data_IF_088555299319
#
_entry.id   IF_088555299319
#
_cell.length_a   1.000
_cell.length_b   1.000
_cell.length_c   1.000
_cell.angle_alpha   90.00
_cell.angle_beta   90.00
_cell.angle_gamma   90.00
#
_symmetry.space_group_name_H-M   'P 1'
#
loop_
_entity.id
_entity.type
_entity.pdbx_description
1 polymer ?
#
# COMPACT_ATOMS: atom_id res chain seq x y z
N UNK A 1 18.49 -19.82 3.34
CA UNK A 1 18.70 -21.25 4.30
C UNK A 1 18.83 -20.98 5.34
N UNK A 2 18.52 -22.42 5.82
CA UNK A 2 19.10 -22.50 7.15
C UNK A 2 20.62 -23.20 7.32
N UNK A 3 21.61 -23.19 8.03
CA UNK A 3 22.88 -23.59 8.00
C UNK A 3 23.20 -24.37 9.13
N UNK A 4 23.17 -25.80 9.53
CA UNK A 4 23.58 -26.60 10.54
C UNK A 4 24.98 -27.29 10.18
N UNK A 5 25.59 -27.29 11.72
CA UNK A 5 26.57 -28.17 11.46
C UNK A 5 26.70 -29.84 11.18
N UNK A 6 27.10 -30.47 11.26
CA UNK A 6 26.71 -31.61 11.41
C UNK A 6 27.55 -32.37 12.70
N UNK A 7 27.97 -31.58 13.67
CA UNK A 7 28.52 -32.14 14.91
C UNK A 7 27.90 -30.94 16.23
N UNK A 8 27.60 -31.95 17.01
CA UNK A 8 26.57 -31.09 18.12
C UNK A 8 27.62 -30.47 19.03
N UNK A 9 27.27 -29.09 19.48
CA UNK A 9 28.19 -28.52 20.59
C UNK A 9 28.06 -29.49 21.73
N UNK A 10 29.12 -29.90 22.57
CA UNK A 10 29.11 -30.91 23.75
C UNK A 10 30.13 -29.82 24.90
N UNK A 11 29.31 -30.20 26.38
CA UNK A 11 30.32 -30.10 27.29
C UNK A 11 32.25 -29.87 26.95
N UNK A 12 32.78 -30.89 26.52
CA UNK A 12 33.40 -31.13 26.52
C UNK A 12 34.48 -30.17 24.98
N UNK A 13 33.60 -30.14 23.93
CA UNK A 13 33.94 -29.03 23.13
C UNK A 13 34.23 -27.57 23.95
N UNK A 14 32.51 -27.02 24.53
CA UNK A 14 33.30 -25.85 25.19
C UNK A 14 34.35 -25.62 26.50
N UNK A 15 34.53 -26.67 27.72
CA UNK A 15 36.01 -27.03 28.21
C UNK A 15 36.94 -26.50 27.61
N UNK A 16 36.97 -26.96 26.50
CA UNK A 16 38.34 -26.90 25.34
C UNK A 16 38.51 -25.91 24.94
N UNK A 17 37.69 -24.78 24.53
CA UNK A 17 37.82 -23.34 24.52
C UNK A 17 37.78 -23.42 23.47
N UNK A 18 36.57 -23.51 22.55
CA UNK A 18 35.96 -23.69 21.50
C UNK A 18 35.63 -21.95 20.77
N UNK A 19 36.02 -21.80 19.36
CA UNK A 19 36.03 -20.70 18.86
C UNK A 19 35.08 -20.68 17.80
N UNK A 20 34.01 -19.59 17.68
CA UNK A 20 32.74 -19.61 16.91
C UNK A 20 33.22 -18.11 15.76
N UNK A 21 32.82 -18.30 14.65
CA UNK A 21 33.30 -16.90 14.11
C UNK A 21 32.30 -16.67 13.17
N UNK A 22 31.50 -15.06 13.58
CA UNK A 22 30.16 -15.35 12.68
C UNK A 22 30.39 -13.90 12.08
N UNK A 23 30.38 -13.61 10.36
CA UNK A 23 30.38 -12.56 10.08
C UNK A 23 29.52 -12.39 8.85
N UNK A 24 29.22 -11.16 8.36
CA UNK A 24 28.02 -10.75 7.74
C UNK A 24 28.43 -8.99 7.51
N UNK A 25 28.45 -8.91 5.99
CA UNK A 25 28.01 -7.17 5.67
C UNK A 25 29.74 -6.31 6.37
N UNK A 26 30.71 -7.23 6.70
CA UNK A 26 31.96 -6.52 7.40
C UNK A 26 32.33 -6.63 8.75
N UNK A 27 31.18 -6.96 9.27
CA UNK A 27 30.94 -7.06 10.65
C UNK A 27 31.24 -8.17 11.07
N UNK A 28 32.38 -8.79 12.48
CA UNK A 28 32.19 -9.96 12.52
C UNK A 28 32.55 -10.34 14.20
N UNK A 29 31.97 -11.10 14.10
CA UNK A 29 31.72 -11.69 15.73
C UNK A 29 32.52 -12.96 16.12
N UNK A 30 33.80 -12.83 16.55
CA UNK A 30 34.67 -13.68 17.31
C UNK A 30 34.20 -14.26 19.02
N UNK A 31 33.59 -15.32 18.57
CA UNK A 31 33.02 -15.62 20.28
C UNK A 31 33.72 -16.97 20.48
N UNK A 32 34.11 -16.64 21.84
CA UNK A 32 35.44 -17.94 22.76
C UNK A 32 34.49 -18.34 23.52
N UNK A 33 33.92 -19.55 23.59
CA UNK A 33 33.35 -20.98 25.06
C UNK A 33 33.93 -20.05 26.06
N UNK A 34 33.45 -20.42 27.15
CA UNK A 34 34.10 -20.27 28.64
C UNK A 34 33.96 -21.58 29.09
N UNK A 35 34.98 -22.04 29.66
CA UNK A 35 34.86 -23.14 30.83
C UNK A 35 34.40 -23.19 31.88
N UNK A 36 33.37 -24.76 31.93
CA UNK A 36 31.95 -24.09 33.23
C UNK A 36 30.99 -23.65 33.00
N UNK A 37 30.59 -22.74 31.88
CA UNK A 37 29.23 -22.82 31.10
C UNK A 37 28.58 -24.08 30.61
N UNK A 38 27.52 -24.33 30.96
CA UNK A 38 26.34 -24.90 30.37
C UNK A 38 26.28 -24.80 29.10
N UNK A 39 26.41 -26.09 27.74
CA UNK A 39 25.87 -25.94 26.94
C UNK A 39 24.84 -24.74 26.53
N UNK A 40 23.21 -24.71 27.29
CA UNK A 40 22.36 -23.53 27.03
C UNK A 40 22.91 -22.20 27.40
N UNK A 41 23.81 -21.83 28.11
CA UNK A 41 24.58 -20.94 28.36
C UNK A 41 25.60 -19.90 27.48
N UNK A 42 26.18 -21.20 27.02
CA UNK A 42 27.12 -20.76 25.95
C UNK A 42 26.17 -20.24 24.43
N UNK A 43 25.27 -21.06 24.16
CA UNK A 43 24.45 -20.70 23.29
C UNK A 43 23.79 -19.47 23.57
N UNK A 44 22.78 -18.72 24.12
CA UNK A 44 22.86 -17.46 24.76
C UNK A 44 23.74 -16.82 24.90
N UNK A 45 24.37 -16.67 25.34
CA UNK A 45 25.61 -15.96 25.13
C UNK A 45 25.97 -15.57 23.64
N UNK A 46 26.35 -16.60 23.15
CA UNK A 46 26.93 -16.65 21.31
C UNK A 46 25.65 -15.81 20.76
N UNK A 47 24.27 -16.14 21.37
CA UNK A 47 23.29 -15.11 20.36
C UNK A 47 22.98 -13.56 21.13
N UNK A 48 23.47 -13.61 22.16
CA UNK A 48 23.81 -11.84 22.34
C UNK A 48 24.97 -11.67 22.07
N UNK A 49 26.10 -12.20 21.62
CA UNK A 49 27.32 -11.78 21.09
C UNK A 49 26.69 -10.99 19.55
N UNK A 50 26.45 -12.11 19.06
CA UNK A 50 25.34 -11.74 17.92
C UNK A 50 24.47 -10.61 17.56
N UNK A 51 23.78 -10.25 18.28
CA UNK A 51 22.81 -8.96 18.01
C UNK A 51 23.57 -8.17 18.82
N UNK A 52 24.46 -8.22 20.03
CA UNK A 52 25.18 -6.88 20.04
C UNK A 52 26.24 -6.32 18.98
N UNK A 53 26.64 -6.82 18.29
CA UNK A 53 27.32 -6.93 17.08
C UNK A 53 26.49 -6.21 15.94
N UNK A 54 25.33 -6.30 16.12
CA UNK A 54 24.08 -5.89 14.89
C UNK A 54 24.53 -6.75 13.75
N UNK A 55 24.42 -8.39 13.65
CA UNK A 55 24.33 -9.20 12.76
C UNK A 55 23.11 -9.34 12.62
N UNK A 56 22.51 -9.76 11.55
CA UNK A 56 21.18 -9.91 10.85
C UNK A 56 21.14 -11.47 11.24
N UNK A 57 21.46 -12.10 11.83
CA UNK A 57 21.37 -13.55 12.00
C UNK A 57 20.61 -14.31 13.21
N UNK A 58 19.98 -15.32 13.17
CA UNK A 58 19.57 -15.94 14.91
C UNK A 58 20.04 -17.29 14.83
N UNK A 59 20.13 -17.43 15.57
CA UNK A 59 20.36 -18.98 16.42
C UNK A 59 19.21 -19.73 16.04
N UNK A 60 19.07 -20.86 15.06
CA UNK A 60 18.19 -21.92 15.35
C UNK A 60 18.50 -22.84 16.44
N UNK A 61 17.08 -22.78 17.51
CA UNK A 61 17.16 -23.82 18.89
C UNK A 61 16.47 -25.19 17.88
N UNK A 62 16.63 -26.53 18.37
CA UNK A 62 15.86 -27.53 18.02
C UNK A 62 14.58 -27.18 18.94
N UNK A 63 13.43 -27.42 18.88
CA UNK A 63 12.03 -27.68 19.29
C UNK A 63 11.38 -28.77 18.83
N UNK A 64 11.16 -29.74 20.42
CA UNK A 64 10.95 -28.91 21.19
C UNK A 64 12.16 -28.67 21.88
N UNK A 65 12.26 -27.74 22.95
CA UNK A 65 13.68 -27.47 23.64
C UNK A 65 14.10 -29.04 24.81
N UNK A 66 15.28 -29.07 24.53
CA UNK A 66 15.90 -30.46 25.46
C UNK A 66 16.10 -29.53 26.85
N UNK A 67 16.06 -29.99 27.98
CA UNK A 67 15.97 -29.50 28.99
C UNK A 67 16.67 -29.96 29.74
N UNK A 68 17.85 -30.51 29.13
CA UNK A 68 19.30 -30.85 29.75
C UNK A 68 20.42 -29.57 29.88
N UNK A 69 20.91 -28.96 30.41
CA UNK A 69 21.70 -28.03 30.29
C UNK A 69 23.40 -28.37 29.42
N UNK A 70 23.34 -29.56 29.69
CA UNK A 70 24.71 -30.14 28.98
C UNK A 70 24.52 -31.10 28.20
N UNK A 71 22.88 -31.05 27.59
CA UNK A 71 22.93 -31.84 26.39
C UNK A 71 23.55 -31.47 25.15
N UNK A 72 24.27 -32.37 24.23
CA UNK A 72 24.72 -31.89 22.72
C UNK A 72 23.79 -31.33 22.19
N UNK A 73 23.63 -30.28 21.70
CA UNK A 73 22.95 -29.62 20.90
C UNK A 73 23.85 -28.82 19.46
N UNK A 74 22.80 -29.61 18.34
CA UNK A 74 23.66 -28.91 17.31
C UNK A 74 22.90 -27.48 17.22
N UNK A 75 24.70 -26.73 16.16
CA UNK A 75 24.40 -24.89 16.03
C UNK A 75 23.77 -24.85 14.90
N UNK A 76 22.93 -24.06 14.43
CA UNK A 76 21.41 -24.09 13.38
C UNK A 76 22.08 -22.50 13.29
N UNK A 77 22.33 -21.61 12.10
CA UNK A 77 22.26 -20.38 11.91
C UNK A 77 21.22 -20.08 10.59
N UNK A 78 20.29 -18.66 10.70
CA UNK A 78 19.62 -18.29 9.95
C UNK A 78 19.40 -16.84 9.91
N UNK A 79 19.60 -15.81 8.55
CA UNK A 79 19.78 -14.43 8.40
C UNK A 79 18.07 -14.60 8.20
N UNK A 80 18.00 -13.18 9.53
CA UNK A 80 16.35 -12.51 9.66
C UNK A 80 15.77 -12.02 8.33
N UNK A 81 16.55 -11.35 7.54
CA UNK A 81 15.54 -11.21 6.59
C UNK A 81 16.34 -12.17 5.38
N UNK A 82 15.02 -12.29 4.39
CA UNK A 82 14.84 -13.11 3.34
C UNK A 82 15.38 -12.63 1.84
N UNK A 83 16.20 -13.94 1.06
CA UNK A 83 16.38 -13.38 -0.60
C UNK A 83 18.01 -13.78 -0.85
N UNK A 84 17.93 -13.69 -2.15
CA UNK A 84 19.22 -13.77 -2.77
C UNK A 84 20.25 -13.29 -2.67
N UNK A 85 19.86 -11.74 -2.27
CA UNK A 85 21.21 -10.66 -2.05
C UNK A 85 22.22 -10.90 -0.81
N UNK A 86 21.52 -11.79 0.36
CA UNK A 86 22.07 -11.85 1.70
C UNK A 86 23.05 -13.20 1.90
N UNK A 87 23.91 -12.73 2.46
CA UNK A 87 24.53 -14.22 2.36
C UNK A 87 25.49 -13.76 4.13
N UNK A 88 26.22 -14.74 4.61
CA UNK A 88 26.95 -14.35 5.88
C UNK A 88 28.21 -15.58 5.49
N UNK A 89 28.92 -15.46 6.33
CA UNK A 89 29.99 -16.61 7.01
C UNK A 89 29.84 -17.39 8.33
N UNK A 90 30.17 -18.16 8.63
CA UNK A 90 30.42 -19.26 10.11
C UNK A 90 31.93 -19.53 9.85
N UNK A 91 32.80 -20.06 10.77
CA UNK A 91 33.73 -21.03 10.88
C UNK A 91 33.99 -21.30 12.50
N UNK A 92 34.64 -22.39 12.67
CA UNK A 92 34.79 -22.93 14.21
C UNK A 92 35.93 -23.48 14.14
N UNK A 93 36.66 -23.76 15.40
CA UNK A 93 38.00 -24.38 15.27
C UNK A 93 37.60 -25.74 15.55
N UNK A 94 36.68 -26.47 15.63
CA UNK A 94 36.07 -27.56 15.73
C UNK A 94 35.50 -28.30 14.74
N UNK A 95 35.74 -28.91 14.02
CA UNK A 95 35.32 -29.48 12.29
C UNK A 95 34.05 -30.28 12.86
N UNK A 96 32.84 -29.67 11.79
CA UNK A 96 31.78 -29.80 11.87
C UNK A 96 30.96 -29.23 12.58
N UNK A 97 31.75 -28.79 13.65
CA UNK A 97 30.73 -27.61 14.38
C UNK A 97 29.53 -26.91 13.67
N UNK A 98 30.46 -25.79 12.68
CA UNK A 98 29.63 -24.91 11.92
C UNK A 98 29.95 -24.84 10.74
N UNK A 99 31.75 -26.01 10.22
CA UNK A 99 31.87 -25.42 9.75
C UNK A 99 32.73 -26.92 9.46
N UNK A 100 32.68 -27.80 7.80
CA UNK A 100 33.19 -29.30 7.64
C UNK A 100 34.64 -29.13 7.94
N UNK A 101 35.31 -28.34 7.73
CA UNK A 101 36.92 -28.24 8.19
C UNK A 101 36.98 -27.17 9.35
N UNK A 102 37.72 -27.37 10.48
CA UNK A 102 38.06 -26.56 11.40
C UNK A 102 38.69 -25.36 10.68
N UNK A 103 38.92 -24.10 11.13
CA UNK A 103 39.29 -22.72 11.35
C UNK A 103 38.83 -21.87 9.59
N UNK A 104 38.20 -23.25 9.12
CA UNK A 104 37.40 -22.53 7.60
C UNK A 104 36.56 -21.90 7.72
N UNK A 105 36.11 -20.64 7.12
CA UNK A 105 35.50 -19.87 6.93
C UNK A 105 34.58 -20.51 5.21
N UNK A 106 33.01 -20.55 5.83
CA UNK A 106 32.08 -21.12 5.22
C UNK A 106 30.84 -20.40 4.73
N UNK A 107 30.90 -20.04 3.52
CA UNK A 107 29.58 -18.73 3.21
C UNK A 107 28.67 -19.78 3.09
N UNK A 108 27.61 -19.74 4.08
CA UNK A 108 26.14 -20.11 3.83
C UNK A 108 25.40 -19.19 3.33
N UNK A 109 24.62 -20.47 1.88
CA UNK A 109 23.92 -20.24 0.90
C UNK A 109 22.65 -18.94 1.22
N UNK A 110 23.03 -18.46 -0.24
CA UNK A 110 21.88 -17.38 0.10
C UNK A 110 20.66 -18.02 0.43
N UNK A 111 19.30 -16.65 0.52
CA UNK A 111 18.15 -16.91 0.60
C UNK A 111 17.45 -17.12 -0.97
N UNK A 112 16.35 -17.31 -1.14
CA UNK A 112 15.85 -17.75 -2.21
C UNK A 112 14.83 -16.58 -2.33
N UNK A 113 14.61 -15.62 -3.22
CA UNK A 113 13.38 -14.11 -3.65
C UNK A 113 12.03 -15.54 -4.19
N UNK A 114 11.26 -14.84 -4.00
CA UNK A 114 9.69 -15.40 -4.25
C UNK A 114 9.68 -14.86 -5.72
N UNK A 115 9.35 -15.76 -6.49
CA UNK A 115 9.11 -15.57 -7.76
C UNK A 115 8.20 -16.16 -8.23
N UNK A 116 7.31 -15.22 -9.39
CA UNK A 116 5.83 -15.58 -10.11
C UNK A 116 5.54 -14.80 -10.92
N UNK A 117 4.73 -14.49 -11.25
CA UNK A 117 3.47 -13.73 -12.41
C UNK A 117 2.19 -13.25 -10.79
N UNK A 118 1.77 -12.17 -11.63
CA UNK A 118 0.80 -11.35 -10.97
C UNK A 118 -0.15 -10.94 -12.02
N UNK A 119 -0.95 -11.68 -11.99
CA UNK A 119 -2.60 -11.76 -13.03
C UNK A 119 -1.92 -12.24 -14.34
N UNK A 120 -0.93 -12.71 -14.29
CA UNK A 120 0.05 -13.48 -15.77
C UNK A 120 0.89 -12.66 -15.90
N UNK A 121 0.99 -11.45 -15.87
CA UNK A 121 2.23 -10.42 -16.29
C UNK A 121 3.69 -10.43 -15.12
N UNK A 122 4.45 -9.98 -15.64
CA UNK A 122 6.10 -10.17 -15.35
C UNK A 122 5.97 -9.17 -13.90
N UNK A 123 6.71 -10.22 -12.86
CA UNK A 123 6.80 -9.70 -11.32
C UNK A 123 8.41 -10.05 -11.08
N UNK A 124 8.86 -8.75 -10.35
CA UNK A 124 10.17 -9.12 -10.02
C UNK A 124 9.93 -9.25 -8.60
N UNK A 125 10.73 -10.06 -8.18
CA UNK A 125 10.86 -11.02 -6.80
C UNK A 125 12.46 -10.16 -5.91
N UNK A 126 11.70 -9.87 -4.92
CA UNK A 126 13.22 -9.64 -3.59
C UNK A 126 12.82 -9.44 -2.86
N UNK A 127 13.37 -11.14 -1.87
CA UNK A 127 13.18 -11.68 -0.70
C UNK A 127 11.81 -12.00 -0.85
N UNK A 128 11.14 -11.46 0.10
CA UNK A 128 9.44 -12.02 0.05
C UNK A 128 8.35 -11.30 -0.53
N UNK A 129 8.81 -9.98 -1.15
CA UNK A 129 8.27 -9.30 -1.91
C UNK A 129 8.16 -9.17 -3.41
N UNK A 130 7.13 -10.24 -4.11
CA UNK A 130 6.38 -10.12 -5.19
C UNK A 130 5.65 -8.39 -5.69
N UNK A 131 6.92 -8.05 -7.08
CA UNK A 131 6.48 -6.38 -7.29
C UNK A 131 5.89 -6.81 -8.44
N UNK A 132 4.93 -6.31 -9.39
CA UNK A 132 4.36 -5.97 -10.65
C UNK A 132 5.34 -4.87 -11.48
N UNK A 133 6.16 -5.53 -12.79
CA UNK A 133 7.43 -4.30 -12.81
C UNK A 133 6.32 -2.90 -13.90
N UNK A 134 7.32 -2.29 -13.81
CA UNK A 134 7.05 -1.01 -14.94
C UNK A 134 6.68 -1.51 -16.26
N UNK A 135 5.47 -1.19 -16.81
CA UNK A 135 4.94 -1.40 -18.06
C UNK A 135 4.10 -2.61 -18.00
N UNK A 136 3.77 -3.76 -16.87
CA UNK A 136 3.08 -4.57 -16.37
C UNK A 136 1.30 -3.47 -16.94
N UNK A 137 0.31 -3.71 -17.78
CA UNK A 137 -1.07 -3.53 -17.80
C UNK A 137 -1.49 -3.06 -16.84
N UNK A 138 -2.08 -4.16 -16.02
CA UNK A 138 -2.74 -3.99 -14.85
C UNK A 138 -2.08 -4.56 -13.59
N UNK A 139 -0.86 -5.08 -13.87
CA UNK A 139 -0.23 -5.43 -12.71
C UNK A 139 1.28 -4.12 -11.91
N UNK A 140 1.29 -3.23 -12.45
CA UNK A 140 2.37 -2.28 -12.42
C UNK A 140 2.16 -1.59 -11.07
N UNK A 141 3.05 -1.92 -10.39
CA UNK A 141 3.02 -1.34 -9.09
C UNK A 141 2.74 -2.28 -7.91
N UNK A 142 2.01 -3.22 -8.33
CA UNK A 142 1.14 -3.93 -7.04
C UNK A 142 2.68 -4.64 -6.67
N UNK A 143 2.48 -4.92 -5.15
CA UNK A 143 3.11 -5.46 -4.45
C UNK A 143 2.52 -6.49 -3.92
N UNK A 144 3.41 -7.78 -3.65
CA UNK A 144 2.82 -8.95 -2.57
C UNK A 144 3.60 -9.81 -1.75
N UNK A 145 3.52 -9.83 -0.41
CA UNK A 145 4.64 -10.10 0.15
C UNK A 145 4.04 -11.64 0.76
N UNK A 146 4.65 -12.51 0.57
CA UNK A 146 4.73 -13.93 1.34
C UNK A 146 5.59 -13.80 2.64
N UNK A 147 4.57 -14.13 3.56
CA UNK A 147 4.99 -14.02 4.87
C UNK A 147 5.49 -15.24 5.16
N UNK A 148 5.45 -16.38 4.36
CA UNK A 148 5.52 -17.58 5.39
C UNK A 148 7.38 -17.50 5.16
N UNK A 149 8.07 -18.26 5.89
CA UNK A 149 9.12 -18.98 6.41
C UNK A 149 9.71 -19.41 5.21
N UNK A 150 9.23 -20.96 4.48
CA UNK A 150 9.46 -21.99 4.02
C UNK A 150 9.00 -22.11 2.80
N UNK A 151 9.67 -22.91 1.56
CA UNK A 151 8.65 -22.60 0.53
C UNK A 151 7.54 -23.56 0.64
N UNK A 152 6.24 -22.71 0.05
CA UNK A 152 4.89 -23.67 0.67
C UNK A 152 4.94 -24.97 -0.57
N UNK A 153 4.27 -26.17 0.62
CA UNK A 153 4.52 -27.36 -0.12
C UNK A 153 3.73 -27.65 -1.34
N UNK A 154 4.57 -27.84 -2.36
CA UNK A 154 3.77 -28.03 -4.29
C UNK A 154 3.93 -26.37 -4.94
N UNK A 155 5.10 -25.41 -4.29
CA UNK A 155 5.55 -24.60 -4.80
C UNK A 155 4.76 -23.22 -5.12
N UNK A 156 3.65 -23.24 -4.80
CA UNK A 156 2.52 -22.23 -5.20
C UNK A 156 1.78 -21.90 -3.55
N UNK A 157 2.66 -21.02 -3.25
CA UNK A 157 1.75 -19.94 -1.78
C UNK A 157 0.71 -19.65 -1.56
N UNK A 158 -0.22 -19.39 -2.62
CA UNK A 158 -1.39 -19.09 -2.57
C UNK A 158 -1.81 -18.34 -3.88
N UNK A 159 -3.30 -17.73 -4.45
CA UNK A 159 -4.04 -16.73 -5.14
C UNK A 159 -4.38 -15.48 -3.91
N UNK A 160 -4.27 -14.58 -4.77
CA UNK A 160 -4.61 -13.15 -4.05
C UNK A 160 -5.64 -12.80 -5.20
N UNK A 161 -6.82 -12.37 -5.01
CA UNK A 161 -7.59 -11.92 -5.51
C UNK A 161 -7.97 -10.52 -5.29
N UNK A 162 -7.89 -9.30 -6.37
CA UNK A 162 -7.60 -7.55 -5.93
C UNK A 162 -9.57 -7.78 -6.44
N UNK A 163 -10.15 -7.20 -5.65
CA UNK A 163 -11.66 -6.48 -6.17
C UNK A 163 -11.78 -4.79 -5.86
N UNK A 164 -11.76 -4.48 -7.22
CA UNK A 164 -11.04 -2.91 -7.07
C UNK A 164 -12.92 -2.69 -6.57
N UNK A 165 -13.15 -2.31 -5.30
CA UNK A 165 -13.97 -1.47 -4.69
C UNK A 165 -14.49 -0.08 -4.75
N UNK A 166 -13.80 0.27 -5.68
CA UNK A 166 -13.67 1.85 -5.58
C UNK A 166 -14.71 2.71 -5.72
N UNK A 167 -15.08 3.83 -4.96
CA UNK A 167 -15.65 4.65 -4.92
C UNK A 167 -15.93 5.26 -6.92
N UNK A 168 -17.46 4.95 -6.98
CA UNK A 168 -17.56 6.13 -7.87
C UNK A 168 -18.52 7.09 -8.27
N UNK A 169 -18.29 8.21 -8.57
CA UNK A 169 -18.65 9.30 -8.58
C UNK A 169 -18.99 9.95 -9.88
N UNK A 170 -20.04 10.25 -9.48
CA UNK A 170 -21.11 11.26 -10.63
C UNK A 170 -20.11 12.74 -10.46
N UNK A 171 -19.52 13.22 -11.59
CA UNK A 171 -18.88 14.49 -11.89
C UNK A 171 -19.57 15.21 -12.72
N UNK A 172 -20.14 14.74 -14.14
CA UNK A 172 -20.67 15.46 -14.86
C UNK A 172 -21.77 15.40 -15.06
N UNK A 173 -22.62 16.29 -16.14
CA UNK A 173 -24.02 16.22 -16.41
C UNK A 173 -24.67 15.09 -16.98
N UNK A 174 -23.38 13.94 -18.13
CA UNK A 174 -24.01 13.08 -18.86
C UNK A 174 -23.64 11.64 -18.73
N UNK A 175 -24.41 10.79 -18.80
CA UNK A 175 -24.00 9.63 -18.68
C UNK A 175 -22.44 9.02 -19.07
N UNK A 176 -22.13 8.24 -18.02
CA UNK A 176 -20.46 7.82 -18.15
C UNK A 176 -19.48 9.03 -17.48
N UNK A 177 -19.70 9.93 -17.55
CA UNK A 177 -18.47 11.16 -16.73
C UNK A 177 -18.73 11.10 -14.97
N UNK A 178 -17.87 9.71 -14.81
CA UNK A 178 -17.50 9.51 -13.60
C UNK A 178 -15.81 9.38 -13.39
N UNK A 179 -15.67 9.91 -11.77
CA UNK A 179 -14.24 10.15 -10.96
C UNK A 179 -14.46 8.46 -10.27
N UNK A 180 -13.32 8.21 -9.92
CA UNK A 180 -12.96 6.80 -8.85
C UNK A 180 -11.95 6.93 -8.17
N UNK A 181 -12.49 6.47 -7.06
CA UNK A 181 -11.32 6.42 -6.13
C UNK A 181 -11.57 5.04 -5.18
N UNK A 182 -10.17 4.72 -4.89
CA UNK A 182 -10.05 3.86 -3.98
C UNK A 182 -9.39 3.89 -2.97
N UNK A 183 -10.31 3.52 -1.42
CA UNK A 183 -9.94 3.55 -0.40
C UNK A 183 -8.92 2.22 0.25
N UNK A 184 -7.86 2.60 1.25
CA UNK A 184 -7.83 1.61 1.74
C UNK A 184 -8.50 1.06 2.72
N UNK A 185 -8.09 0.06 3.40
CA UNK A 185 -8.81 -1.09 4.83
C UNK A 185 -8.28 0.38 6.31
N UNK A 186 -8.60 0.71 6.59
CA UNK A 186 -7.79 1.64 8.17
C UNK A 186 -8.29 0.95 9.04
N UNK A 187 -8.93 -0.53 8.91
CA UNK A 187 -8.86 -0.79 10.08
C UNK A 187 -7.43 -0.97 11.28
N UNK A 188 -7.44 -1.53 11.91
CA UNK A 188 -5.98 -1.57 12.96
C UNK A 188 -5.35 -2.71 12.42
N UNK A 189 -6.22 -3.69 12.09
CA UNK A 189 -5.24 -5.29 11.50
C UNK A 189 -5.00 -4.95 10.63
N UNK A 190 -5.25 -3.92 9.83
CA UNK A 190 -4.76 -3.24 8.29
C UNK A 190 -3.59 -2.74 8.21
N UNK A 191 -3.31 -1.99 9.71
CA UNK A 191 -2.42 -0.55 9.05
C UNK A 191 -1.05 -0.89 10.26
N UNK A 192 0.00 -0.22 9.74
CA UNK A 192 1.49 -0.53 10.47
C UNK A 192 1.91 -2.16 10.18
N UNK A 193 1.66 -2.49 8.86
CA UNK A 193 2.08 -3.30 8.49
C UNK A 193 3.13 -3.77 8.14
N UNK A 194 4.25 -4.44 8.02
CA UNK A 194 5.67 -5.20 7.70
C UNK A 194 6.87 -4.43 7.96
N UNK A 195 6.53 -3.69 9.00
CA UNK A 195 7.68 -2.61 10.12
C UNK A 195 8.77 -4.09 10.47
N UNK A 196 9.65 -4.09 10.06
CA UNK A 196 10.98 -4.78 10.80
C UNK A 196 10.73 -4.74 12.01
N UNK A 197 10.87 -5.30 13.15
CA UNK A 197 10.70 -5.11 14.58
C UNK A 197 10.98 -6.53 15.51
N UNK A 198 11.83 -6.53 16.32
CA UNK A 198 12.12 -7.20 17.39
C UNK A 198 11.19 -7.97 18.00
N UNK A 199 9.92 -7.18 18.06
CA UNK A 199 8.99 -8.06 19.16
C UNK A 199 7.53 -8.84 18.41
N UNK A 200 7.80 -8.77 16.71
CA UNK A 200 7.24 -9.48 15.85
C UNK A 200 5.76 -8.67 15.73
N UNK A 201 5.19 -7.97 15.97
CA UNK A 201 4.28 -7.25 15.73
C UNK A 201 3.64 -7.16 14.30
N UNK A 202 2.88 -7.64 13.88
CA UNK A 202 2.33 -7.96 12.15
C UNK A 202 1.46 -6.70 11.74
N UNK A 203 1.14 -5.89 12.98
CA UNK A 203 0.02 -4.21 12.36
C UNK A 203 -0.19 -3.88 14.05
N UNK A 204 -0.48 -2.91 13.80
CA UNK A 204 -0.80 -1.54 14.19
C UNK A 204 -2.03 -2.50 15.99
N UNK A 205 -2.83 -3.41 15.90
CA UNK A 205 -3.86 -4.31 16.78
C UNK A 205 -2.45 -5.01 17.40
N UNK A 206 -1.59 -5.35 17.51
CA UNK A 206 -0.63 -6.28 17.77
C UNK A 206 0.04 -5.75 18.95
N UNK A 207 0.59 -4.44 18.73
CA UNK A 207 1.20 -3.29 19.66
C UNK A 207 0.40 -3.97 21.13
N UNK A 208 2.00 -4.03 21.84
CA UNK A 208 2.22 -4.28 23.17
C UNK A 208 3.21 -3.21 23.87
N UNK A 209 3.31 -3.09 25.02
CA UNK A 209 4.65 -1.71 25.53
C UNK A 209 4.30 -2.03 26.89
N UNK A 210 4.80 -3.58 26.96
CA UNK A 210 5.10 -4.28 28.34
C UNK A 210 6.51 -4.16 29.07
N UNK A 211 7.60 -3.66 28.38
CA UNK A 211 8.92 -3.67 28.11
C UNK A 211 9.73 -2.63 27.39
N UNK A 212 10.93 -1.89 27.20
CA UNK A 212 11.56 -0.87 26.39
C UNK A 212 11.56 -1.55 25.15
N UNK A 213 11.55 -2.61 24.64
CA UNK A 213 11.96 -3.01 23.19
C UNK A 213 10.78 -2.86 22.37
N UNK A 214 9.49 -3.42 23.29
CA UNK A 214 8.67 -3.38 22.66
C UNK A 214 7.54 -2.21 22.25
N UNK A 215 8.06 -0.77 23.66
CA UNK A 215 7.57 0.10 23.32
C UNK A 215 8.30 1.15 22.20
N UNK A 216 9.71 0.67 21.75
CA UNK A 216 10.66 1.09 20.70
C UNK A 216 9.99 0.43 19.65
N UNK A 217 9.48 -0.73 19.74
CA UNK A 217 8.81 -1.27 17.98
C UNK A 217 7.50 -1.03 17.61
N UNK A 218 6.73 -0.36 19.20
CA UNK A 218 5.63 -0.12 18.98
C UNK A 218 5.55 1.32 18.23
N UNK A 219 6.61 2.37 18.81
CA UNK A 219 6.74 3.79 17.96
C UNK A 219 6.72 3.57 16.74
N UNK A 220 7.92 2.11 15.99
CA UNK A 220 7.65 2.28 14.44
C UNK A 220 6.52 1.92 13.51
N UNK A 221 6.03 0.64 14.04
CA UNK A 221 4.34 0.69 14.38
C UNK A 221 3.58 1.64 13.66
N UNK A 222 3.45 2.40 14.93
CA UNK A 222 2.35 3.69 15.33
C UNK A 222 2.71 4.50 14.32
N UNK A 223 4.31 4.90 13.58
CA UNK A 223 4.64 5.89 12.90
C UNK A 223 4.20 5.43 11.47
N UNK A 224 4.66 4.01 11.08
CA UNK A 224 4.17 3.94 9.45
C UNK A 224 2.56 3.71 9.19
N UNK A 225 1.48 3.08 10.40
CA UNK A 225 0.37 3.78 10.41
C UNK A 225 0.00 4.44 10.33
N UNK A 226 0.54 5.65 10.80
CA UNK A 226 -0.02 7.56 10.81
C UNK A 226 0.51 7.58 9.05
N UNK A 227 2.12 7.32 8.57
CA UNK A 227 1.98 7.89 7.52
C UNK A 227 1.44 6.94 6.32
N UNK A 228 0.55 5.96 6.57
CA UNK A 228 -0.16 5.10 5.85
C UNK A 228 -1.39 5.89 5.61
N UNK A 229 -2.16 6.21 7.01
CA UNK A 229 -3.26 7.23 7.46
C UNK A 229 -3.28 8.93 6.75
N UNK A 230 -2.03 8.76 6.90
CA UNK A 230 -2.05 10.44 5.94
C UNK A 230 -1.54 10.35 4.85
N UNK A 231 -0.93 9.68 3.86
CA UNK A 231 -0.94 9.29 2.56
C UNK A 231 -2.27 8.94 2.06
N UNK A 232 -3.18 8.17 2.78
CA UNK A 232 -4.40 8.24 2.80
C UNK A 232 -5.43 9.20 2.25
N UNK A 233 -5.36 10.78 3.17
CA UNK A 233 -5.82 11.60 3.25
C UNK A 233 -5.38 13.01 2.57
N UNK A 234 -4.13 12.36 2.10
CA UNK A 234 -3.47 13.37 1.10
C UNK A 234 -4.07 12.68 -0.43
N UNK A 235 -4.48 11.58 -0.59
CA UNK A 235 -5.09 11.45 -1.78
C UNK A 235 -6.64 11.46 -1.54
N UNK A 236 -7.14 11.48 -0.80
CA UNK A 236 -8.65 11.79 -0.14
C UNK A 236 -8.94 13.69 -1.42
N UNK A 237 -8.25 14.13 -0.60
CA UNK A 237 -7.65 15.74 -0.61
C UNK A 237 -7.68 16.13 -2.00
N UNK A 238 -6.86 15.89 -2.33
CA UNK A 238 -6.38 16.01 -3.89
C UNK A 238 -7.19 14.96 -5.36
N UNK A 239 -8.37 14.36 -4.69
CA UNK A 239 -9.19 13.75 -5.21
C UNK A 239 -10.28 14.55 -4.77
N UNK A 240 -10.71 15.51 -3.97
CA UNK A 240 -11.57 16.57 -3.55
C UNK A 240 -11.65 17.19 -4.53
N UNK A 241 -10.14 17.94 -4.27
CA UNK A 241 -9.73 19.33 -4.86
C UNK A 241 -9.93 19.30 -6.29
N UNK A 242 -9.44 18.27 -7.30
CA UNK A 242 -9.01 18.20 -8.09
C UNK A 242 -10.03 17.94 -9.49
N UNK A 243 -10.78 16.81 -8.68
CA UNK A 243 -11.81 15.92 -9.58
C UNK A 243 -12.91 17.01 -8.98
N UNK A 244 -13.81 16.35 -7.62
CA UNK A 244 -14.95 17.07 -7.25
C UNK A 244 -14.78 18.50 -7.39
N UNK A 245 -14.22 19.58 -6.80
CA UNK A 245 -14.33 20.95 -6.56
C UNK A 245 -14.15 21.78 -7.94
N UNK A 246 -13.10 20.92 -8.65
CA UNK A 246 -12.94 21.44 -9.99
C UNK A 246 -14.20 21.55 -11.19
N UNK A 247 -14.67 20.00 -11.10
CA UNK A 247 -15.66 19.79 -11.59
C UNK A 247 -17.44 20.61 -11.14
N UNK A 248 -17.62 20.76 -10.03
CA UNK A 248 -17.84 21.22 -9.32
C UNK A 248 -18.24 22.94 -10.04
N UNK A 249 -17.10 23.93 -9.79
CA UNK A 249 -16.72 24.71 -10.81
C UNK A 249 -17.05 24.85 -12.19
N UNK A 250 -17.11 23.77 -13.03
CA UNK A 250 -17.11 23.86 -14.31
C UNK A 250 -18.39 23.91 -14.43
N UNK A 251 -19.44 23.12 -13.60
CA UNK A 251 -21.20 22.55 -13.84
C UNK A 251 -21.20 23.49 -13.56
N UNK A 252 -21.25 24.89 -12.66
CA UNK A 252 -22.00 26.22 -12.09
C UNK A 252 -21.29 27.08 -12.91
N UNK A 253 -20.30 27.36 -13.88
CA UNK A 253 -20.22 28.35 -15.01
C UNK A 253 -20.99 27.37 -16.37
N UNK A 254 -21.21 26.43 -16.44
CA UNK A 254 -21.94 25.51 -17.54
C UNK A 254 -23.58 25.90 -17.01
N UNK A 255 -23.83 26.01 -15.95
CA UNK A 255 -25.83 25.93 -15.74
C UNK A 255 -25.37 27.74 -15.75
N UNK A 256 -24.93 28.63 -15.50
CA UNK A 256 -25.18 29.89 -15.70
C UNK A 256 -24.58 30.21 -17.06
N UNK A 257 -24.06 29.85 -18.29
CA UNK A 257 -24.25 29.92 -19.77
C UNK A 257 -25.57 29.76 -19.66
N UNK A 258 -26.25 28.23 -19.40
CA UNK A 258 -27.05 27.95 -19.73
C UNK A 258 -27.92 28.28 -19.76
N UNK A 259 -28.76 28.87 -18.32
CA UNK A 259 -29.36 29.94 -17.98
C UNK A 259 -29.54 30.98 -18.44
N UNK A 260 -28.13 32.05 -18.94
CA UNK A 260 -28.14 32.97 -19.34
C UNK A 260 -28.65 32.84 -20.82
N UNK A 261 -28.49 31.78 -21.71
CA UNK A 261 -29.25 31.55 -22.88
C UNK A 261 -30.29 31.40 -23.35
N UNK A 262 -31.00 30.36 -22.18
CA UNK A 262 -32.78 30.38 -21.91
C UNK A 262 -33.27 31.36 -21.73
N UNK A 263 -32.56 32.58 -21.06
CA UNK A 263 -33.24 33.69 -20.92
C UNK A 263 -33.29 34.41 -22.07
N UNK A 264 -32.12 34.49 -22.72
CA UNK A 264 -31.59 35.67 -23.97
C UNK A 264 -32.84 34.96 -25.02
N UNK A 265 -33.30 33.40 -25.36
CA UNK A 265 -34.00 32.78 -26.20
C UNK A 265 -35.55 33.34 -25.96
N UNK A 266 -35.91 33.07 -24.11
CA UNK A 266 -37.01 33.40 -24.03
C UNK A 266 -37.22 34.85 -23.94
N UNK A 267 -36.75 35.57 -23.81
CA UNK A 267 -36.89 36.98 -23.68
C UNK A 267 -36.81 37.73 -25.08
N UNK A 268 -36.30 37.10 -26.28
CA UNK A 268 -36.50 37.54 -27.42
C UNK A 268 -37.95 36.43 -27.83
N UNK A 269 -37.86 35.82 -27.68
CA UNK A 269 -39.83 35.09 -28.05
C UNK A 269 -40.69 36.02 -27.42
N UNK A 270 -40.45 36.49 -26.25
CA UNK A 270 -41.47 37.37 -25.36
C UNK A 270 -41.87 38.87 -26.22
N UNK A 271 -40.48 39.20 -26.77
CA UNK A 271 -40.22 39.93 -27.93
C UNK A 271 -40.84 40.61 -28.81
N UNK A 272 -41.12 39.34 -29.02
CA UNK A 272 -41.71 38.69 -30.75
C UNK A 272 -43.14 38.81 -30.49
N UNK A 273 -43.25 38.50 -29.50
CA UNK A 273 -45.27 38.01 -29.13
C UNK A 273 -45.74 39.24 -28.55
N UNK A 274 -45.18 40.28 -27.91
CA UNK A 274 -45.41 41.18 -27.65
C UNK A 274 -45.34 42.44 -28.80
N UNK A 275 -44.14 42.51 -29.75
CA UNK A 275 -44.21 42.90 -30.83
C UNK A 275 -45.60 42.63 -31.77
N UNK A 276 -45.57 41.14 -31.83
CA UNK A 276 -47.22 41.17 -32.68
C UNK A 276 -48.73 41.14 -32.06
N UNK A 277 -48.61 40.71 -30.52
CA UNK A 277 -49.74 42.09 -29.79
C UNK A 277 -50.30 43.30 -29.95
N UNK A 278 -48.54 43.82 -29.92
CA UNK A 278 -49.06 45.64 -30.04
C UNK A 278 -49.81 45.44 -31.34
N UNK A 279 -49.06 44.86 -32.64
CA UNK A 279 -49.29 45.31 -33.77
C UNK A 279 -50.55 45.04 -33.99
N UNK A 280 -51.50 43.75 -33.29
CA UNK A 280 -52.44 43.45 -33.75
C UNK A 280 -53.19 44.67 -33.15
N UNK A 281 -53.01 44.53 -31.51
CA UNK A 281 -53.87 46.18 -30.89
C UNK A 281 -53.99 47.08 -31.80
N UNK A 282 -52.78 47.69 -32.17
CA UNK A 282 -53.12 48.88 -33.50
C UNK A 282 -53.87 48.68 -34.40
N UNK A 283 -53.62 47.51 -35.04
CA UNK A 283 -54.65 47.18 -35.98
C UNK A 283 -56.28 46.97 -35.84
N UNK A 284 -56.46 46.41 -34.76
CA UNK A 284 -57.55 46.68 -33.75
C UNK A 284 -58.52 47.99 -33.68
N UNK A 285 -57.45 48.70 -33.25
CA UNK A 285 -57.74 50.65 -32.70
C UNK A 285 -57.85 51.43 -34.34
N UNK A 286 -56.99 51.07 -35.11
CA UNK A 286 -57.16 51.44 -36.42
C UNK A 286 -58.13 50.93 -37.43
N UNK A 287 -58.68 49.43 -37.25
CA UNK A 287 -59.82 49.27 -37.91
C UNK A 287 -61.30 49.99 -37.38
N UNK A 288 -61.29 49.98 -36.24
CA UNK A 288 -62.32 50.43 -35.84
C UNK A 288 -62.36 52.10 -35.39
N UNK A 289 -61.31 53.08 -35.83
CA UNK A 289 -61.60 54.35 -36.22
C UNK A 289 -61.50 54.41 -37.40
N UNK A 290 -60.95 53.71 -38.72
CA UNK A 290 -61.12 53.73 -39.73
C UNK A 290 -63.32 53.57 -40.29
N UNK A 291 -63.42 52.36 -39.13
CA UNK A 291 -65.02 52.31 -39.26
C UNK A 291 -65.74 53.46 -38.73
N UNK A 292 -65.13 53.79 -37.74
CA UNK A 292 -66.32 55.48 -37.30
C UNK A 292 -65.72 56.38 -38.75
N UNK A 293 -64.89 56.45 -39.10
CA UNK A 293 -64.53 57.51 -40.10
C UNK A 293 -65.30 56.90 -41.66
N UNK A 294 -64.92 55.90 -42.11
CA UNK A 294 -65.88 55.30 -42.94
C UNK A 294 -67.42 55.74 -43.18
N UNK A 295 -67.92 55.99 -41.42
CA UNK A 295 -69.62 56.07 -41.25
C UNK A 295 -69.84 57.35 -41.17
N UNK A 296 -68.50 58.33 -40.99
CA UNK A 296 -68.77 59.78 -41.12
C UNK A 296 -68.59 59.91 -42.33
N UNK A 297 -67.85 59.66 -43.26
CA UNK A 297 -67.98 60.26 -44.29
C UNK A 297 -68.99 59.96 -45.53
N UNK A 298 -69.57 58.12 -45.13
CA UNK A 298 -70.79 58.08 -45.70
C UNK A 298 -71.98 59.08 -45.60
N UNK A 299 -71.93 59.08 -44.06
CA UNK A 299 -73.47 60.26 -44.02
C UNK A 299 -73.22 61.67 -44.50
N UNK A 300 -71.63 62.06 -44.54
CA UNK A 300 -70.99 63.20 -45.54
C UNK A 300 -71.70 63.00 -46.92
N UNK A 301 -71.54 62.20 -47.75
CA UNK A 301 -71.86 61.93 -49.15
C UNK A 301 -73.37 62.10 -49.20
N UNK A 302 -73.94 61.26 -48.39
CA UNK A 302 -75.85 61.18 -47.71
C UNK A 302 -76.72 62.65 -48.09
N UNK A 303 -75.30 63.51 -47.43
CA UNK A 303 -75.74 65.26 -47.11
C UNK A 303 -75.60 65.54 -48.42
N UNK A 304 -75.19 65.31 -49.33
CA UNK A 304 -74.37 66.17 -50.60
C UNK A 304 -75.47 65.51 -52.22
N UNK A 305 -76.14 64.10 -51.78
CA UNK A 305 -76.97 63.73 -52.35
C UNK A 305 -78.60 63.53 -52.64
N UNK A 306 -78.75 63.98 -51.09
CA UNK A 306 -80.07 64.53 -50.69
C UNK A 306 -79.97 66.10 -50.97
#
# INVERSE_FOLDING_TARGET
>A
ANHTGSVALTQGIIDAGEQITVSEGGRTVNFLTQKGKSVEQTLNDLSTAISDAGLSIDLIRPYPPVTGGGVPQAISFRHKEFGSDLTFQVASNTAGLVSDVANTSVTVENGTDVAGEINGEISTGKGQVLTGDDGSGTAEGIKVRYSGESLPPGGNAGTVTFSQNSLTFQIGANGDEHSEISLRSMKTNDLGRGENNSSNFKSLSEILVLNADQAQDAIRVIDQAIEEVNATRGKMGAFQKNNLESNLNYLRIAHENAISSESVIRDADMAEEMATFTRNQIMMEASTSMMAQANQNSMTVLKLIG
#
